data_IF_109376773796
#
_entry.id   IF_109376773796
#
_cell.length_a   1.000
_cell.length_b   1.000
_cell.length_c   1.000
_cell.angle_alpha   90.00
_cell.angle_beta   90.00
_cell.angle_gamma   90.00
#
_symmetry.space_group_name_H-M   'P 1'
#
loop_
_entity.id
_entity.type
_entity.pdbx_description
1 polymer ?
#
# COMPACT_ATOMS: atom_id res chain seq x y z
N UNK A 1 1.22 -19.29 18.34
CA UNK A 1 1.26 -19.55 16.72
C UNK A 1 0.02 -18.09 16.21
N UNK A 2 0.92 -17.48 15.94
CA UNK A 2 -0.09 -16.82 15.38
C UNK A 2 0.50 -16.50 13.90
N UNK A 3 -0.59 -17.45 13.09
CA UNK A 3 -0.34 -17.63 11.42
C UNK A 3 -1.55 -16.77 11.04
N UNK A 4 -1.32 -15.46 10.87
CA UNK A 4 -1.93 -14.57 10.09
C UNK A 4 -2.49 -14.82 8.64
N UNK A 5 -3.88 -14.71 9.03
CA UNK A 5 -4.42 -14.94 7.32
C UNK A 5 -3.54 -13.97 6.45
N UNK A 6 -2.62 -13.45 5.65
CA UNK A 6 -2.67 -13.03 5.08
C UNK A 6 -2.82 -13.00 3.71
N UNK A 7 -3.58 -12.09 3.11
CA UNK A 7 -4.08 -12.27 1.64
C UNK A 7 -3.38 -12.81 0.44
N UNK A 8 -3.47 -13.22 -0.42
CA UNK A 8 -2.41 -13.91 -1.36
C UNK A 8 -1.37 -12.92 -2.19
N UNK A 9 -2.24 -11.74 -1.95
CA UNK A 9 -1.71 -10.42 -2.61
C UNK A 9 -0.55 -9.84 -2.15
N UNK A 10 -1.10 -9.67 -0.74
CA UNK A 10 -0.22 -9.38 -0.11
C UNK A 10 1.38 -10.10 0.37
N UNK A 11 1.21 -11.50 0.43
CA UNK A 11 2.36 -12.29 0.79
C UNK A 11 2.95 -12.21 -0.72
N UNK A 12 2.85 -12.30 -1.89
CA UNK A 12 3.67 -12.43 -3.07
C UNK A 12 4.09 -10.77 -2.87
N UNK A 13 3.66 -9.71 -2.50
CA UNK A 13 4.15 -8.65 -2.70
C UNK A 13 5.45 -8.30 -1.61
N UNK A 14 5.55 -8.92 -0.31
CA UNK A 14 6.36 -9.37 0.50
C UNK A 14 7.38 -10.04 0.05
N UNK A 15 7.53 -11.22 -0.35
CA UNK A 15 7.99 -12.40 -0.75
C UNK A 15 9.25 -11.36 -2.34
N UNK A 16 8.38 -10.24 -3.13
CA UNK A 16 9.00 -9.79 -4.19
C UNK A 16 9.59 -8.67 -3.60
N UNK A 17 9.28 -7.95 -2.75
CA UNK A 17 10.69 -6.81 -1.88
C UNK A 17 12.01 -7.40 -1.71
N UNK A 18 11.35 -8.76 -0.72
CA UNK A 18 12.54 -9.23 -0.32
C UNK A 18 13.69 -9.40 -1.28
N UNK A 19 12.95 -10.19 -2.68
CA UNK A 19 13.87 -10.69 -3.62
C UNK A 19 14.95 -9.19 -4.06
N UNK A 20 13.85 -8.24 -4.18
CA UNK A 20 14.39 -6.81 -4.83
C UNK A 20 15.84 -6.28 -4.31
N UNK A 21 15.71 -6.19 -2.93
CA UNK A 21 16.42 -5.95 -2.15
C UNK A 21 17.93 -6.88 -1.81
N UNK A 22 17.75 -8.06 -1.90
CA UNK A 22 18.35 -8.89 -2.30
C UNK A 22 19.66 -9.05 -3.65
N UNK A 23 18.92 -8.26 -4.63
CA UNK A 23 19.87 -7.94 -6.06
C UNK A 23 21.29 -7.23 -5.78
N UNK A 24 21.64 -7.73 -7.09
CA UNK A 24 22.93 -6.54 -6.75
C UNK A 24 22.75 -5.12 -7.05
N UNK A 25 23.60 -4.11 -6.58
CA UNK A 25 23.02 -2.93 -6.62
C UNK A 25 22.88 -2.21 -8.08
N UNK A 26 23.37 -2.68 -9.10
CA UNK A 26 23.50 -2.61 -10.98
C UNK A 26 21.88 -2.81 -11.10
N UNK A 27 21.30 -3.90 -10.74
CA UNK A 27 19.74 -4.10 -11.08
C UNK A 27 18.62 -3.67 -10.12
N UNK A 28 18.91 -3.13 -8.64
CA UNK A 28 18.54 -2.92 -7.53
C UNK A 28 17.77 -1.22 -8.10
N UNK A 29 18.62 -0.13 -8.65
CA UNK A 29 17.63 0.67 -8.87
C UNK A 29 16.42 0.62 -9.83
N UNK A 30 16.74 -0.20 -10.82
CA UNK A 30 15.60 -0.40 -11.87
C UNK A 30 14.41 -1.20 -11.26
N UNK A 31 14.89 -1.99 -10.27
CA UNK A 31 13.66 -2.84 -10.00
C UNK A 31 13.26 -2.00 -8.32
N UNK A 32 13.43 -0.69 -8.23
CA UNK A 32 12.60 -0.23 -7.09
C UNK A 32 11.86 0.68 -7.46
N UNK A 33 11.71 0.77 -8.54
CA UNK A 33 10.59 1.56 -9.27
C UNK A 33 8.83 0.89 -9.46
N UNK A 34 9.59 -0.22 -8.89
CA UNK A 34 8.24 -1.06 -9.25
C UNK A 34 7.78 -1.47 -7.59
N UNK A 35 8.11 -0.50 -6.54
CA UNK A 35 7.69 -0.77 -5.17
C UNK A 35 7.14 0.67 -4.97
N UNK A 36 6.55 1.52 -5.59
CA UNK A 36 6.21 3.24 -5.21
C UNK A 36 4.33 2.79 -5.90
N UNK A 37 3.93 2.63 -5.02
CA UNK A 37 2.03 2.59 -5.61
C UNK A 37 1.82 3.96 -4.80
N UNK A 38 1.50 4.53 -5.63
CA UNK A 38 1.06 6.33 -5.66
C UNK A 38 -0.80 5.92 -5.50
N UNK A 39 -1.15 5.28 -4.89
CA UNK A 39 -2.75 5.33 -5.39
C UNK A 39 -3.44 5.33 -3.86
N UNK A 40 -3.85 6.53 -4.28
CA UNK A 40 -5.15 7.26 -3.19
C UNK A 40 -6.34 6.23 -3.46
N UNK A 41 -6.75 5.82 -2.11
CA UNK A 41 -8.28 5.42 -1.75
C UNK A 41 -8.76 6.34 -1.38
N UNK A 42 -10.14 6.59 -1.99
CA UNK A 42 -11.32 7.41 -1.31
C UNK A 42 -12.72 6.93 -0.79
N UNK A 43 -12.64 5.90 0.34
CA UNK A 43 -13.56 5.45 0.94
C UNK A 43 -15.21 6.40 0.44
N UNK A 44 -16.23 5.89 -0.28
CA UNK A 44 -17.26 6.24 -0.63
C UNK A 44 -18.40 5.81 0.27
N UNK A 45 -18.97 6.42 1.34
CA UNK A 45 -20.07 5.98 2.30
C UNK A 45 -21.16 7.08 1.91
N UNK A 46 -22.81 6.67 1.88
CA UNK A 46 -23.70 7.49 1.98
C UNK A 46 -23.99 8.57 0.88
N UNK A 47 -23.13 8.26 -0.41
CA UNK A 47 -23.05 9.19 -1.70
C UNK A 47 -22.00 10.26 -1.59
N UNK A 48 -21.39 10.50 -0.37
CA UNK A 48 -20.29 11.77 -0.45
C UNK A 48 -18.74 10.87 -0.06
N UNK A 49 -17.92 11.13 -0.73
CA UNK A 49 -16.31 10.95 0.03
C UNK A 49 -16.18 11.45 1.67
N UNK A 50 -15.54 9.67 2.26
CA UNK A 50 -15.64 9.95 3.74
C UNK A 50 -14.61 10.87 3.94
N UNK A 51 -13.24 11.12 3.15
CA UNK A 51 -12.46 12.31 3.86
C UNK A 51 -12.78 13.42 3.79
N UNK A 52 -13.97 14.38 3.21
CA UNK A 52 -14.48 15.25 3.25
C UNK A 52 -15.28 15.68 3.94
N UNK A 53 -15.80 14.74 4.84
CA UNK A 53 -16.74 14.44 6.08
C UNK A 53 -16.09 14.75 7.44
N UNK A 54 -14.53 14.04 7.44
CA UNK A 54 -13.63 14.84 8.55
C UNK A 54 -13.22 16.35 8.67
N UNK A 55 -12.85 17.00 7.33
CA UNK A 55 -12.97 18.47 7.45
C UNK A 55 -13.98 19.45 8.47
N UNK A 56 -14.96 19.07 8.00
CA UNK A 56 -16.55 19.72 8.56
C UNK A 56 -16.89 19.49 9.61
N UNK A 57 -16.55 18.38 10.73
CA UNK A 57 -16.87 18.02 12.16
C UNK A 57 -15.60 18.97 13.20
N UNK A 58 -14.76 19.30 12.76
CA UNK A 58 -13.23 20.01 13.52
C UNK A 58 -14.36 21.64 13.94
N UNK A 59 -14.85 22.03 13.07
CA UNK A 59 -14.90 23.55 12.88
C UNK A 59 -16.76 23.98 13.60
N UNK A 60 -17.33 23.34 14.31
CA UNK A 60 -18.83 23.02 14.98
C UNK A 60 -18.15 22.81 16.82
#
# INVERSE_FOLDING_TARGET
KRIQLNNYINYSNIAARLLRKALKPEFRAEAARRDETHIKFTPWEGGKPANECMESCWFK
#
